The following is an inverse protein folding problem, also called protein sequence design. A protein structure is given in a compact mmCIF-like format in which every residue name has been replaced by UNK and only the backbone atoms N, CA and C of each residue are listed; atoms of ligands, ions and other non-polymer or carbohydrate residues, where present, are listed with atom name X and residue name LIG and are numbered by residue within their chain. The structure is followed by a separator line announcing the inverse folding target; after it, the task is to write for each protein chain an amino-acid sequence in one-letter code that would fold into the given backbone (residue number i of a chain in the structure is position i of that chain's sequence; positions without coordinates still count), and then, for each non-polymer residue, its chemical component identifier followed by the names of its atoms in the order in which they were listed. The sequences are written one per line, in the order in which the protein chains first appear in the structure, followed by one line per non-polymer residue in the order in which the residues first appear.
data_IF_577426528602
#
_entry.id   IF_577426528602
#
_cell.length_a   1.000
_cell.length_b   1.000
_cell.length_c   1.000
_cell.angle_alpha   90.00
_cell.angle_beta   90.00
_cell.angle_gamma   90.00
#
_symmetry.space_group_name_H-M   'P 1'
#
loop_
_entity.id
_entity.type
_entity.pdbx_description
1 polymer ?
#
# COMPACT_ATOMS: atom_id res chain seq x y z
N UNK A 1 74.82 1.92 30.55
CA UNK A 1 75.18 3.53 30.17
C UNK A 1 74.21 3.67 29.79
N UNK A 2 73.37 4.47 30.40
CA UNK A 2 73.18 5.94 29.97
C UNK A 2 72.73 6.84 28.69
N UNK A 3 71.98 7.42 28.06
CA UNK A 3 71.03 8.11 28.62
C UNK A 3 69.89 8.35 27.49
N UNK A 4 68.39 8.10 27.82
CA UNK A 4 67.85 10.04 28.03
C UNK A 4 68.04 10.61 26.97
N UNK A 5 67.16 10.85 26.13
CA UNK A 5 66.33 12.21 25.89
C UNK A 5 65.38 12.38 25.02
N UNK A 6 64.02 12.34 25.27
CA UNK A 6 63.02 12.79 24.51
C UNK A 6 63.02 14.48 24.51
N UNK A 7 62.51 15.47 23.92
CA UNK A 7 61.63 15.71 22.84
C UNK A 7 61.37 15.71 21.58
N UNK A 8 60.57 16.10 20.58
CA UNK A 8 59.81 17.29 20.75
C UNK A 8 58.65 17.09 19.79
N UNK A 9 57.29 17.81 20.18
CA UNK A 9 56.29 17.98 19.29
C UNK A 9 55.88 18.18 17.65
N UNK A 10 54.89 17.73 17.53
CA UNK A 10 53.98 18.27 16.37
C UNK A 10 53.28 17.18 16.00
N UNK A 11 51.82 17.93 16.51
CA UNK A 11 50.38 17.76 15.39
C UNK A 11 49.44 16.55 15.75
N UNK A 12 48.89 16.83 16.47
CA UNK A 12 47.58 15.96 17.09
C UNK A 12 46.43 16.62 15.64
N UNK A 13 46.53 15.72 15.03
CA UNK A 13 45.10 15.84 13.94
C UNK A 13 43.71 14.78 14.84
N UNK A 14 43.26 15.72 16.00
CA UNK A 14 41.94 15.99 15.72
C UNK A 14 40.76 14.57 15.43
N UNK A 15 41.42 13.69 15.17
CA UNK A 15 39.89 12.94 14.82
C UNK A 15 40.19 11.42 15.38
N UNK A 16 39.58 10.82 16.43
CA UNK A 16 39.22 10.13 17.23
C UNK A 16 38.71 9.08 15.93
N UNK A 17 39.18 8.13 15.55
CA UNK A 17 38.84 7.38 14.60
C UNK A 17 38.40 6.20 15.97
N UNK A 18 36.87 6.14 15.43
CA UNK A 18 36.73 4.79 16.92
C UNK A 18 36.97 3.40 16.32
N UNK A 19 38.14 3.07 17.17
CA UNK A 19 38.06 1.64 17.03
C UNK A 19 37.07 0.53 18.00
N UNK A 20 36.15 0.05 16.17
CA UNK A 20 35.15 -0.39 16.00
C UNK A 20 35.76 -1.59 15.18
N UNK A 21 36.04 -3.23 15.69
CA UNK A 21 36.51 -3.77 15.38
C UNK A 21 35.71 -4.74 14.45
N UNK A 22 35.90 -5.02 13.58
CA UNK A 22 34.90 -6.13 12.44
C UNK A 22 35.69 -7.58 13.09
N UNK A 23 35.59 -8.23 14.11
CA UNK A 23 35.79 -9.51 13.95
C UNK A 23 34.27 -10.28 13.19
N UNK A 24 34.33 -10.57 12.12
CA UNK A 24 33.22 -11.54 11.90
C UNK A 24 34.40 -12.81 12.04
N UNK A 25 33.16 -13.57 12.18
CA UNK A 25 33.06 -14.64 11.59
C UNK A 25 31.67 -15.42 11.83
N UNK A 26 30.62 -15.76 10.99
CA UNK A 26 29.44 -16.51 10.71
C UNK A 26 29.26 -17.38 12.13
N UNK A 27 27.61 -16.81 12.27
CA UNK A 27 26.65 -17.38 12.85
C UNK A 27 25.11 -17.22 11.77
N UNK A 28 25.13 -17.82 11.42
CA UNK A 28 23.65 -18.22 10.73
C UNK A 28 22.73 -17.42 11.03
N UNK A 29 22.15 -16.64 10.29
CA UNK A 29 21.20 -15.94 9.82
C UNK A 29 19.71 -16.98 9.83
N UNK A 30 19.34 -17.42 11.14
CA UNK A 30 18.66 -18.44 11.02
C UNK A 30 17.37 -17.97 10.75
N UNK A 31 16.61 -17.07 9.72
CA UNK A 31 15.31 -15.83 9.61
C UNK A 31 14.61 -16.75 9.84
N UNK A 32 14.73 -16.20 11.67
CA UNK A 32 13.13 -15.94 12.22
C UNK A 32 11.97 -15.57 11.26
N UNK A 33 11.47 -16.04 10.26
CA UNK A 33 10.01 -15.44 9.66
C UNK A 33 9.31 -15.36 10.54
N UNK A 34 9.25 -14.64 11.21
CA UNK A 34 8.11 -14.04 12.50
C UNK A 34 6.74 -14.59 11.33
N UNK A 35 5.98 -14.89 11.21
CA UNK A 35 4.57 -15.09 10.28
C UNK A 35 4.28 -13.58 10.51
N UNK A 36 4.94 -12.37 9.71
CA UNK A 36 3.70 -11.30 9.90
C UNK A 36 2.70 -11.99 9.29
N UNK A 37 1.62 -11.90 9.95
CA UNK A 37 0.40 -12.64 9.76
C UNK A 37 -0.31 -11.09 9.48
N UNK A 38 0.12 -11.28 7.46
CA UNK A 38 -0.66 -9.69 7.26
C UNK A 38 -2.17 -10.17 7.82
N UNK A 39 -2.61 -9.47 8.72
CA UNK A 39 -3.89 -9.81 8.71
C UNK A 39 -4.74 -9.32 7.75
N UNK A 40 -4.95 -10.28 7.12
CA UNK A 40 -5.89 -10.48 5.65
C UNK A 40 -7.58 -9.40 6.64
N UNK A 41 -7.41 -8.29 6.08
CA UNK A 41 -8.43 -6.79 6.34
C UNK A 41 -9.46 -8.32 5.44
N UNK A 42 -10.52 -8.57 6.47
CA UNK A 42 -11.80 -9.60 6.05
C UNK A 42 -12.01 -9.00 5.07
N UNK A 43 -12.50 -9.17 3.98
CA UNK A 43 -12.79 -8.44 2.66
C UNK A 43 -14.18 -8.03 3.39
N UNK A 44 -14.48 -6.34 3.50
CA UNK A 44 -15.20 -5.99 4.48
C UNK A 44 -16.88 -6.00 3.42
N UNK A 45 -17.61 -7.17 4.23
CA UNK A 45 -18.79 -7.71 3.60
C UNK A 45 -19.90 -6.76 3.86
N UNK A 46 -19.48 -5.69 2.64
CA UNK A 46 -20.61 -4.83 3.08
C UNK A 46 -22.08 -4.69 3.04
N UNK A 47 -22.59 -3.87 3.64
CA UNK A 47 -24.51 -3.79 3.11
C UNK A 47 -24.68 -5.05 2.19
N UNK A 48 -25.63 -5.54 1.99
CA UNK A 48 -26.08 -6.53 0.95
C UNK A 48 -26.14 -5.65 -0.72
N UNK A 49 -25.35 -5.51 -1.20
CA UNK A 49 -24.86 -4.85 -1.99
C UNK A 49 -24.98 -5.76 -3.40
N UNK A 50 -26.10 -5.85 -3.90
CA UNK A 50 -26.19 -5.99 -5.55
C UNK A 50 -25.42 -5.79 -7.09
N UNK A 51 -25.19 -5.84 -7.79
CA UNK A 51 -24.31 -5.67 -8.84
C UNK A 51 -25.60 -6.16 -9.93
N UNK A 52 -26.16 -4.71 -10.65
CA UNK A 52 -26.73 -4.49 -11.97
C UNK A 52 -25.85 -4.37 -12.93
N UNK A 53 -26.05 -5.36 -14.40
CA UNK A 53 -25.60 -5.21 -15.24
C UNK A 53 -26.41 -4.20 -16.40
N UNK A 54 -26.47 -2.89 -16.65
CA UNK A 54 -26.75 -2.70 -18.10
C UNK A 54 -26.21 -3.22 -19.23
N UNK A 55 -26.63 -2.42 -20.18
CA UNK A 55 -25.62 -2.37 -21.58
C UNK A 55 -24.35 -2.31 -22.01
N UNK A 56 -23.89 -1.12 -21.25
CA UNK A 56 -22.59 -0.94 -20.91
C UNK A 56 -22.67 -0.39 -19.55
N UNK A 57 -22.80 -0.22 -19.08
CA UNK A 57 -22.51 0.38 -17.48
C UNK A 57 -23.10 -0.96 -16.46
N UNK A 58 -21.99 -0.98 -15.16
CA UNK A 58 -22.57 -1.86 -14.26
C UNK A 58 -22.70 -0.70 -13.22
N UNK A 59 -23.83 -1.17 -12.35
CA UNK A 59 -24.63 -0.16 -11.07
C UNK A 59 -24.16 -1.51 -10.33
N UNK A 60 -23.96 -0.65 -9.06
CA UNK A 60 -23.67 -1.23 -7.72
C UNK A 60 -24.58 -0.59 -7.11
N UNK A 61 -25.81 -1.40 -6.29
CA UNK A 61 -26.47 -0.69 -5.29
C UNK A 61 -26.57 -1.37 -4.16
N UNK A 62 -27.14 -0.41 -3.56
CA UNK A 62 -27.54 -1.40 -1.48
C UNK A 62 -28.84 -2.13 -1.73
N UNK A 63 -29.06 -2.85 -0.75
CA UNK A 63 -30.63 -3.41 0.07
C UNK A 63 -31.60 -2.31 -0.16
N UNK A 64 -31.51 -1.38 -0.51
CA UNK A 64 -32.47 -0.33 -0.11
C UNK A 64 -32.74 0.67 -1.29
N UNK A 65 -31.74 -0.38 -2.42
CA UNK A 65 -32.08 0.59 -4.18
C UNK A 65 -31.22 1.56 -4.26
N UNK A 66 -30.29 2.01 -3.71
CA UNK A 66 -29.69 3.27 -3.28
C UNK A 66 -28.49 2.73 -4.02
N UNK A 67 -27.82 3.98 -5.07
CA UNK A 67 -26.94 4.03 -6.17
C UNK A 67 -25.26 3.85 -5.15
N UNK A 68 -24.60 2.91 -5.38
CA UNK A 68 -23.36 3.03 -4.33
C UNK A 68 -22.17 3.72 -4.90
N UNK A 69 -22.42 3.25 -6.57
CA UNK A 69 -21.17 3.01 -7.79
C UNK A 69 -21.83 2.65 -9.00
N UNK A 70 -20.84 2.52 -10.04
CA UNK A 70 -20.91 2.92 -11.14
C UNK A 70 -20.07 2.55 -11.94
N UNK A 71 -19.84 1.79 -12.83
CA UNK A 71 -18.81 1.42 -13.94
C UNK A 71 -19.28 1.15 -14.89
N UNK A 72 -18.73 2.31 -15.90
CA UNK A 72 -18.56 2.79 -17.59
C UNK A 72 -17.80 2.16 -18.10
N UNK A 73 -18.16 1.26 -19.07
CA UNK A 73 -17.11 1.06 -20.17
C UNK A 73 -17.21 2.01 -21.92
N UNK A 74 -15.98 2.35 -21.45
CA UNK A 74 -15.34 3.02 -22.95
C UNK A 74 -16.16 3.13 -24.28
N UNK A 75 -16.65 4.19 -24.67
CA UNK A 75 -17.40 3.85 -26.24
C UNK A 75 -16.57 3.12 -27.10
N UNK A 76 -17.08 2.45 -27.74
CA UNK A 76 -16.48 1.71 -29.15
C UNK A 76 -16.08 2.29 -30.03
N UNK A 77 -14.64 1.73 -29.84
CA UNK A 77 -13.84 2.79 -31.15
C UNK A 77 -12.60 3.41 -30.17
N UNK A 78 -12.18 3.69 -28.59
CA UNK A 78 -11.37 4.16 -28.06
C UNK A 78 -10.67 2.53 -27.41
N UNK A 79 -9.31 3.12 -27.99
CA UNK A 79 -8.22 1.95 -27.51
C UNK A 79 -7.45 2.81 -27.02
N UNK A 80 -6.96 2.01 -25.36
CA UNK A 80 -7.30 0.84 -25.21
C UNK A 80 -8.87 0.81 -24.08
N UNK A 81 -9.10 -0.40 -24.38
CA UNK A 81 -10.75 -0.70 -23.50
C UNK A 81 -10.26 -0.36 -22.05
N UNK A 82 -10.94 0.98 -21.75
CA UNK A 82 -10.92 0.78 -20.21
C UNK A 82 -12.86 1.00 -19.48
N UNK A 83 -12.63 1.09 -18.08
CA UNK A 83 -13.84 0.60 -17.07
C UNK A 83 -13.47 2.01 -16.56
N UNK A 84 -14.06 3.14 -16.72
CA UNK A 84 -13.92 4.09 -15.49
C UNK A 84 -14.92 3.52 -14.65
N UNK A 85 -15.06 4.26 -13.33
CA UNK A 85 -15.60 4.08 -12.18
C UNK A 85 -15.75 5.01 -11.37
N UNK A 86 -16.67 5.05 -10.17
CA UNK A 86 -17.50 5.91 -9.78
C UNK A 86 -17.83 5.58 -9.01
N UNK A 87 -17.56 5.99 -7.30
CA UNK A 87 -18.66 5.26 -5.90
C UNK A 87 -18.24 6.66 -5.42
N UNK A 88 -19.43 7.41 -4.75
CA UNK A 88 -19.23 8.61 -4.30
C UNK A 88 -18.38 9.65 -4.80
N UNK A 89 -18.02 10.07 -4.02
CA UNK A 89 -16.67 11.26 -4.35
C UNK A 89 -15.47 10.62 -5.01
N UNK A 90 -15.26 9.51 -5.01
CA UNK A 90 -13.83 8.62 -5.61
C UNK A 90 -14.46 8.45 -6.80
N UNK A 91 -13.63 8.63 -7.95
CA UNK A 91 -13.52 8.21 -9.18
C UNK A 91 -12.06 7.56 -9.71
N UNK A 92 -12.21 6.66 -10.84
CA UNK A 92 -11.14 6.13 -11.47
C UNK A 92 -11.62 5.16 -12.63
N UNK A 93 -9.98 4.70 -13.24
CA UNK A 93 -10.07 4.43 -14.70
C UNK A 93 -8.83 3.19 -14.40
N UNK A 94 -9.73 2.31 -15.09
CA UNK A 94 -9.26 0.59 -14.99
C UNK A 94 -8.87 0.41 -16.35
N UNK A 95 -8.11 -0.82 -16.30
CA UNK A 95 -7.94 -1.88 -17.62
C UNK A 95 -8.92 -2.77 -17.34
N UNK A 96 -9.37 -3.39 -16.08
CA UNK A 96 -10.23 -4.74 -16.27
C UNK A 96 -11.56 -4.74 -15.27
N UNK A 97 -12.62 -4.77 -15.53
CA UNK A 97 -14.12 -4.90 -15.13
C UNK A 97 -13.28 -5.30 -13.41
N UNK A 98 -12.88 -6.41 -13.25
CA UNK A 98 -12.68 -7.03 -11.57
C UNK A 98 -11.72 -6.14 -11.20
N UNK A 99 -11.00 -5.18 -11.24
CA UNK A 99 -10.41 -4.36 -11.02
C UNK A 99 -10.75 -3.17 -10.61
N UNK A 100 -11.85 -2.33 -11.81
CA UNK A 100 -12.97 -1.43 -11.52
C UNK A 100 -13.58 -2.00 -10.39
N UNK A 101 -14.28 -3.21 -10.12
CA UNK A 101 -15.42 -3.66 -9.47
C UNK A 101 -14.62 -3.42 -7.89
N UNK A 102 -13.39 -4.18 -7.33
CA UNK A 102 -13.08 -3.83 -6.34
C UNK A 102 -12.37 -2.52 -6.16
N UNK A 103 -12.14 -1.52 -6.59
CA UNK A 103 -12.26 -0.17 -6.62
C UNK A 103 -13.45 0.08 -5.99
N UNK A 104 -14.67 -0.06 -6.91
CA UNK A 104 -15.91 0.32 -6.16
C UNK A 104 -16.35 -0.17 -4.63
N UNK A 105 -16.06 -1.39 -4.87
CA UNK A 105 -16.18 -2.39 -3.83
C UNK A 105 -15.07 -1.68 -2.03
N UNK A 106 -13.80 -1.17 -2.63
CA UNK A 106 -13.28 -0.89 -1.46
C UNK A 106 -13.54 1.01 -1.23
N UNK A 107 -14.14 1.61 -2.08
CA UNK A 107 -14.44 3.03 -2.03
C UNK A 107 -15.57 3.39 -1.44
N UNK A 108 -16.54 2.53 -1.77
CA UNK A 108 -18.29 2.30 -0.50
C UNK A 108 -17.67 1.91 0.84
N UNK A 109 -16.54 0.69 0.65
CA UNK A 109 -15.89 0.66 1.90
C UNK A 109 -14.91 1.56 2.88
N UNK A 110 -15.06 2.44 2.27
CA UNK A 110 -13.51 3.76 3.04
C UNK A 110 -14.90 4.70 3.72
N UNK A 111 -16.00 5.21 2.53
CA UNK A 111 -16.81 6.06 3.10
C UNK A 111 -17.95 5.54 3.88
N UNK A 112 -18.18 4.54 3.96
CA UNK A 112 -18.34 3.88 5.41
C UNK A 112 -17.78 4.24 6.23
N UNK A 113 -16.31 3.22 6.51
CA UNK A 113 -15.73 3.53 7.49
C UNK A 113 -15.50 4.93 8.16
N UNK A 114 -15.46 6.18 7.11
CA UNK A 114 -15.18 7.51 7.23
C UNK A 114 -16.86 8.04 8.30
N UNK A 115 -17.76 7.47 7.82
CA UNK A 115 -18.69 8.20 8.76
C UNK A 115 -19.13 7.41 10.40
N UNK A 116 -18.16 5.88 10.49
CA UNK A 116 -18.78 5.44 11.48
C UNK A 116 -17.68 6.42 12.59
N UNK A 117 -17.09 7.37 12.17
CA UNK A 117 -15.82 7.96 13.42
C UNK A 117 -16.09 9.13 14.07
N UNK A 118 -17.22 9.48 13.79
CA UNK A 118 -17.94 10.79 14.50
C UNK A 118 -19.22 9.89 15.10
#
# INVERSE_FOLDING_TARGET
MTMDFYPDLEGLPLFAKPAFGWEEPVSSIRSVSLPIKTRRLRPWRGPTTHWERGYRSHYCRDKRGMKLGEIQLSPRGEAPLVYSWLAGTLSGVEGSLSHARTRVEDAIGFGVRQMALF
#
